data_IF_669314551803
#
_entry.id   IF_669314551803
#
_cell.length_a   1.000
_cell.length_b   1.000
_cell.length_c   1.000
_cell.angle_alpha   90.00
_cell.angle_beta   90.00
_cell.angle_gamma   90.00
#
_symmetry.space_group_name_H-M   'P 1'
#
loop_
_entity.id
_entity.type
_entity.pdbx_description
1 polymer ?
#
# COMPACT_ATOMS: atom_id res chain seq x y z
N UNK A 1 15.23 14.32 -3.60
CA UNK A 1 16.16 13.60 -3.08
C UNK A 1 15.20 12.56 -1.54
N UNK A 2 14.34 11.75 -1.90
CA UNK A 2 13.36 11.48 -0.93
C UNK A 2 14.09 10.22 -0.18
N UNK A 3 14.69 10.20 0.92
CA UNK A 3 14.77 9.47 1.62
C UNK A 3 13.85 9.28 2.54
N UNK A 4 13.05 8.21 2.19
CA UNK A 4 11.86 7.35 3.26
C UNK A 4 12.91 7.02 4.62
N UNK A 5 12.66 7.75 5.19
CA UNK A 5 13.00 7.53 7.24
C UNK A 5 11.90 6.16 7.72
N UNK A 6 13.33 4.65 7.28
CA UNK A 6 12.61 3.68 8.22
C UNK A 6 13.11 3.75 9.24
N UNK A 7 12.35 3.16 10.21
CA UNK A 7 12.86 2.88 11.63
C UNK A 7 13.85 1.73 11.54
N UNK A 8 14.57 1.75 12.60
CA UNK A 8 15.37 0.10 12.73
C UNK A 8 15.29 -1.19 13.02
N UNK A 9 13.82 -1.07 12.92
CA UNK A 9 13.09 -2.39 13.55
C UNK A 9 12.36 -3.02 12.75
N UNK A 10 12.17 -2.75 11.26
CA UNK A 10 11.70 -3.42 10.13
C UNK A 10 12.31 -3.58 9.16
N UNK A 11 12.98 -4.91 9.34
CA UNK A 11 13.58 -5.80 8.72
C UNK A 11 12.70 -5.32 6.99
N UNK A 12 14.01 -4.80 6.28
CA UNK A 12 13.42 -4.46 4.76
C UNK A 12 12.71 -5.61 4.04
N UNK A 13 11.49 -5.93 4.18
CA UNK A 13 11.00 -7.17 3.52
C UNK A 13 11.27 -6.51 1.84
N UNK A 14 11.70 -7.22 1.54
CA UNK A 14 12.91 -7.11 -0.49
C UNK A 14 11.00 -7.32 -1.21
N UNK A 15 10.10 -6.33 -0.67
CA UNK A 15 9.22 -6.14 -1.81
C UNK A 15 9.87 -6.06 -3.34
N UNK A 16 9.72 -7.81 -3.68
CA UNK A 16 9.35 -7.65 -4.98
C UNK A 16 9.15 -7.12 -5.81
N UNK A 17 9.43 -5.85 -6.22
CA UNK A 17 8.39 -5.20 -7.29
C UNK A 17 8.06 -5.91 -8.14
N UNK A 18 7.05 -5.93 -8.17
CA UNK A 18 6.14 -6.79 -9.16
C UNK A 18 6.40 -6.29 -10.80
N UNK A 19 6.06 -7.07 -11.45
CA UNK A 19 7.30 -7.14 -12.84
C UNK A 19 6.57 -5.92 -13.68
N UNK A 20 7.51 -5.44 -14.46
CA UNK A 20 7.45 -4.02 -15.66
C UNK A 20 6.51 -4.54 -16.89
N UNK A 21 5.93 -5.53 -16.62
CA UNK A 21 5.10 -5.94 -17.97
C UNK A 21 3.41 -6.80 -17.32
N UNK A 22 2.58 -6.16 -17.93
CA UNK A 22 1.06 -6.55 -17.59
C UNK A 22 1.24 -8.28 -17.55
N UNK A 23 1.05 -9.09 -16.57
CA UNK A 23 0.92 -10.29 -16.56
C UNK A 23 -0.16 -10.94 -17.20
N UNK A 24 -0.81 -11.91 -17.31
CA UNK A 24 -1.75 -12.53 -18.31
C UNK A 24 -2.99 -13.15 -17.08
N UNK A 25 -3.97 -13.50 -16.94
CA UNK A 25 -4.85 -14.16 -15.81
C UNK A 25 -3.95 -15.07 -15.49
N UNK A 26 -3.67 -16.22 -16.48
CA UNK A 26 -3.12 -17.50 -16.12
C UNK A 26 -1.60 -17.88 -15.32
N UNK A 27 -1.11 -16.62 -15.76
CA UNK A 27 0.40 -16.14 -15.14
C UNK A 27 -0.04 -15.76 -13.36
N UNK A 28 -1.10 -14.71 -13.12
CA UNK A 28 -1.24 -14.35 -12.19
C UNK A 28 -2.09 -15.41 -10.99
N UNK A 29 -3.15 -16.41 -12.09
CA UNK A 29 -3.31 -17.24 -11.05
C UNK A 29 -2.25 -18.46 -10.22
N UNK A 30 -1.13 -18.55 -10.76
CA UNK A 30 -0.31 -19.48 -10.66
C UNK A 30 0.49 -18.55 -9.44
N UNK A 31 1.02 -17.63 -9.59
CA UNK A 31 1.47 -16.25 -8.50
C UNK A 31 1.04 -16.59 -7.42
N UNK A 32 -0.89 -16.34 -7.50
CA UNK A 32 -1.74 -16.58 -6.25
C UNK A 32 -1.32 -18.25 -5.47
N UNK A 33 -1.54 -19.16 -6.70
CA UNK A 33 -1.28 -20.23 -6.11
C UNK A 33 -0.35 -20.88 -4.83
N UNK A 34 0.55 -20.22 -5.41
CA UNK A 34 1.90 -20.62 -4.67
C UNK A 34 2.43 -19.86 -3.58
N UNK A 35 1.52 -19.10 -3.06
CA UNK A 35 2.14 -17.69 -2.27
C UNK A 35 1.44 -18.16 -0.94
N UNK A 36 2.39 -18.37 -0.05
CA UNK A 36 2.12 -18.41 1.32
C UNK A 36 1.34 -17.76 2.12
N UNK A 37 1.28 -16.31 1.77
CA UNK A 37 0.62 -15.36 2.44
C UNK A 37 -0.04 -14.07 1.60
N UNK A 38 -1.08 -13.39 1.77
CA UNK A 38 -1.50 -12.16 0.87
C UNK A 38 -1.46 -10.59 1.76
N UNK A 39 -0.86 -10.17 1.26
CA UNK A 39 -0.71 -8.46 1.97
C UNK A 39 -1.55 -7.63 1.56
N UNK A 40 -2.63 -7.35 1.57
CA UNK A 40 -3.48 -6.18 1.07
C UNK A 40 -2.66 -4.44 1.74
N UNK A 41 -2.25 -3.65 0.94
CA UNK A 41 -2.54 -2.52 1.35
C UNK A 41 -4.02 -1.77 1.24
N UNK A 42 -4.29 -1.64 2.64
CA UNK A 42 -5.70 -1.07 2.98
C UNK A 42 -5.56 0.31 2.44
N UNK A 43 -5.48 1.27 2.76
CA UNK A 43 -6.06 2.87 1.93
C UNK A 43 -5.73 2.70 0.26
N UNK A 44 -6.93 3.67 -0.46
CA UNK A 44 -7.26 3.14 -1.66
C UNK A 44 -7.26 1.86 -2.26
N UNK A 45 -6.72 0.80 -1.82
CA UNK A 45 -6.57 -0.24 -2.44
C UNK A 45 -7.85 -1.60 -1.59
N UNK A 46 -8.05 -1.76 -0.46
CA UNK A 46 -8.77 -2.80 0.10
C UNK A 46 -10.08 -2.21 0.54
N UNK A 47 -10.25 -0.66 1.05
CA UNK A 47 -11.08 0.32 0.99
C UNK A 47 -11.01 1.82 -0.18
N UNK A 48 -11.82 2.20 -0.92
CA UNK A 48 -12.05 3.42 -1.32
C UNK A 48 -11.45 4.51 -0.63
N UNK A 49 -11.73 4.47 0.72
CA UNK A 49 -11.28 6.21 1.19
C UNK A 49 -9.80 6.12 1.90
N UNK A 50 -9.06 7.04 1.77
CA UNK A 50 -8.15 6.98 2.83
C UNK A 50 -8.62 7.35 4.20
N UNK A 51 -7.70 6.47 4.96
CA UNK A 51 -8.14 6.69 6.94
C UNK A 51 -7.61 7.90 7.58
N UNK A 52 -6.72 8.15 6.84
CA UNK A 52 -6.33 10.14 7.16
C UNK A 52 -7.43 11.09 6.88
N UNK A 53 -7.93 10.28 5.21
CA UNK A 53 -8.59 11.59 5.49
C UNK A 53 -10.17 11.52 5.55
N UNK A 54 -10.79 10.50 6.00
CA UNK A 54 -11.70 10.44 7.00
C UNK A 54 -11.67 11.18 8.62
N UNK A 55 -10.64 10.60 9.01
CA UNK A 55 -10.03 11.08 10.52
C UNK A 55 -10.63 12.84 10.61
N UNK A 56 -9.49 13.08 9.14
CA UNK A 56 -9.33 14.89 9.23
C UNK A 56 -10.85 15.30 8.98
N UNK A 57 -11.69 14.82 8.59
CA UNK A 57 -12.91 15.20 8.35
C UNK A 57 -13.80 14.72 9.62
N UNK A 58 -13.87 13.77 10.16
CA UNK A 58 -14.55 13.59 11.26
C UNK A 58 -13.71 15.42 12.65
N UNK A 59 -12.64 15.39 12.51
CA UNK A 59 -11.68 15.71 13.39
C UNK A 59 -12.08 17.54 13.08
N UNK A 60 -12.81 17.91 12.33
CA UNK A 60 -13.06 19.30 11.20
C UNK A 60 -11.58 19.38 10.93
N UNK A 61 -10.36 18.90 10.52
CA UNK A 61 -9.11 19.32 10.24
C UNK A 61 -8.45 19.17 9.04
N UNK A 62 -9.62 18.87 7.63
CA UNK A 62 -9.13 18.57 6.44
C UNK A 62 -8.24 19.27 6.02
N UNK A 63 -8.37 20.51 5.87
CA UNK A 63 -7.78 21.72 5.49
C UNK A 63 -6.12 21.29 5.63
N UNK A 64 -5.98 21.44 7.20
CA UNK A 64 -4.38 21.08 7.86
C UNK A 64 -3.83 19.72 7.10
N UNK A 65 -4.32 18.86 7.07
CA UNK A 65 -4.14 17.51 6.25
C UNK A 65 -4.34 17.29 4.94
N UNK A 66 -4.87 18.20 4.32
CA UNK A 66 -4.73 18.23 2.71
C UNK A 66 -3.44 19.06 2.22
N UNK A 67 -2.37 19.60 2.58
CA UNK A 67 -0.65 20.72 1.98
C UNK A 67 -0.31 19.51 2.62
N UNK A 68 -0.55 18.32 3.21
CA UNK A 68 0.59 17.11 3.62
C UNK A 68 0.92 16.50 2.15
#
# INVERSE_FOLDING_TARGET
>A
DGGSLCHPGWSAVQWRKILPRMVSHSELRKLFYSADAVCFDVDSMVIREEGISELAKICGVEDVVSEL
#
